data_IF_429080480619
#
_entry.id   IF_429080480619
#
_cell.length_a   1.000
_cell.length_b   1.000
_cell.length_c   1.000
_cell.angle_alpha   90.00
_cell.angle_beta   90.00
_cell.angle_gamma   90.00
#
_symmetry.space_group_name_H-M   'P 1'
#
loop_
_entity.id
_entity.type
_entity.pdbx_description
1 polymer ?
#
# COMPACT_ATOMS: atom_id res chain seq x y z
N UNK A 1 -13.04 -21.62 -37.02
CA UNK A 1 -12.51 -21.40 -35.19
C UNK A 1 -14.36 -20.66 -34.69
N UNK A 2 -14.92 -19.57 -35.57
CA UNK A 2 -16.06 -19.15 -35.60
C UNK A 2 -17.73 -20.72 -36.11
N UNK A 3 -17.15 -20.99 -37.16
CA UNK A 3 -18.23 -22.38 -36.97
C UNK A 3 -17.89 -23.68 -36.40
N UNK A 4 -16.75 -23.69 -35.84
CA UNK A 4 -16.05 -24.62 -34.69
C UNK A 4 -17.14 -24.67 -33.39
N UNK A 5 -17.59 -23.42 -33.05
CA UNK A 5 -18.41 -23.02 -31.94
C UNK A 5 -19.97 -22.69 -32.15
N UNK A 6 -20.42 -23.22 -33.25
CA UNK A 6 -21.89 -22.84 -33.67
C UNK A 6 -22.09 -21.70 -33.56
N UNK A 7 -21.38 -20.04 -34.33
CA UNK A 7 -21.08 -19.22 -34.30
C UNK A 7 -21.25 -18.31 -32.94
N UNK A 8 -20.84 -19.15 -30.95
CA UNK A 8 -20.68 -18.38 -30.22
C UNK A 8 -19.67 -17.67 -29.80
N UNK A 9 -19.78 -16.66 -30.63
CA UNK A 9 -18.86 -15.37 -30.23
C UNK A 9 -17.84 -15.14 -29.06
N UNK A 10 -18.99 -15.70 -27.95
CA UNK A 10 -18.09 -15.66 -26.38
C UNK A 10 -17.04 -16.46 -26.17
N UNK A 11 -17.70 -17.90 -26.73
CA UNK A 11 -16.60 -19.17 -26.68
C UNK A 11 -15.44 -18.44 -27.64
N UNK A 12 -15.28 -17.82 -29.03
CA UNK A 12 -14.00 -17.52 -29.51
C UNK A 12 -13.90 -16.23 -28.37
N UNK A 13 -13.96 -15.39 -28.01
CA UNK A 13 -13.79 -14.41 -27.35
C UNK A 13 -12.51 -15.03 -26.25
N UNK A 14 -13.57 -15.94 -25.30
CA UNK A 14 -12.49 -16.77 -24.40
C UNK A 14 -11.22 -17.85 -24.80
N UNK A 15 -11.44 -18.17 -25.87
CA UNK A 15 -10.15 -18.92 -26.45
C UNK A 15 -9.18 -17.62 -27.22
N UNK A 16 -9.36 -16.96 -27.56
CA UNK A 16 -8.95 -15.38 -27.89
C UNK A 16 -8.18 -14.93 -26.22
N UNK A 17 -9.08 -14.68 -25.25
CA UNK A 17 -8.56 -14.26 -24.43
C UNK A 17 -7.19 -15.21 -23.24
N UNK A 18 -7.91 -15.95 -23.31
CA UNK A 18 -6.56 -17.22 -23.31
C UNK A 18 -5.41 -17.83 -23.78
N UNK A 19 -5.58 -17.48 -25.15
CA UNK A 19 -4.34 -17.30 -25.93
C UNK A 19 -3.71 -16.06 -25.70
N UNK A 20 -3.64 -14.75 -25.76
CA UNK A 20 -3.40 -13.66 -25.49
C UNK A 20 -2.57 -13.72 -24.09
N UNK A 21 -3.60 -13.90 -23.20
CA UNK A 21 -3.18 -13.61 -21.86
C UNK A 21 -1.92 -15.08 -21.34
N UNK A 22 -1.90 -15.93 -22.05
CA UNK A 22 -1.18 -17.11 -22.29
C UNK A 22 0.26 -16.80 -23.14
N UNK A 23 0.34 -15.72 -24.02
CA UNK A 23 1.46 -16.00 -24.87
C UNK A 23 2.59 -15.21 -24.62
N UNK A 24 3.52 -16.47 -24.35
CA UNK A 24 4.91 -15.91 -23.52
C UNK A 24 5.76 -14.80 -24.34
N UNK A 25 5.74 -14.83 -25.58
CA UNK A 25 6.21 -13.77 -25.99
C UNK A 25 6.29 -12.00 -25.66
N UNK A 26 4.81 -12.07 -25.43
CA UNK A 26 5.03 -10.61 -24.80
C UNK A 26 5.00 -10.58 -23.16
N UNK A 27 6.31 -10.01 -22.99
CA UNK A 27 6.54 -9.99 -21.94
C UNK A 27 5.75 -9.22 -20.92
N UNK A 28 5.51 -8.11 -21.63
CA UNK A 28 4.71 -7.06 -20.53
C UNK A 28 3.15 -7.00 -20.54
N UNK A 29 2.77 -7.45 -19.54
CA UNK A 29 1.19 -8.09 -19.07
C UNK A 29 0.20 -7.16 -19.27
N UNK A 30 0.73 -5.83 -18.71
CA UNK A 30 0.27 -4.36 -19.45
C UNK A 30 -0.11 -4.48 -21.05
N UNK A 31 0.86 -4.72 -22.07
CA UNK A 31 0.26 -4.98 -23.27
C UNK A 31 -0.79 -5.97 -23.79
N UNK A 32 -0.73 -6.92 -22.89
CA UNK A 32 -1.71 -8.05 -23.04
C UNK A 32 -3.23 -8.04 -22.68
N UNK A 33 -3.30 -6.81 -21.82
CA UNK A 33 -4.67 -6.39 -20.91
C UNK A 33 -4.97 -4.65 -22.48
N UNK A 34 -3.72 -4.20 -22.94
CA UNK A 34 -4.11 -3.23 -23.65
C UNK A 34 -4.56 -3.88 -25.02
N UNK A 35 -3.72 -4.71 -25.67
CA UNK A 35 -4.53 -5.27 -26.89
C UNK A 35 -6.27 -6.16 -26.76
N UNK A 36 -6.27 -6.67 -25.65
CA UNK A 36 -7.88 -7.11 -25.40
C UNK A 36 -8.77 -5.74 -25.28
N UNK A 37 -8.57 -4.53 -24.86
CA UNK A 37 -9.01 -3.56 -24.86
C UNK A 37 -9.49 -2.72 -26.10
N UNK A 38 -8.42 -3.11 -26.82
CA UNK A 38 -8.12 -3.01 -28.19
C UNK A 38 -9.68 -3.59 -29.08
N UNK A 39 -9.03 -4.92 -28.68
CA UNK A 39 -9.91 -6.27 -29.50
C UNK A 39 -11.80 -5.94 -29.11
N UNK A 40 -11.72 -5.52 -28.02
CA UNK A 40 -13.14 -5.05 -27.47
C UNK A 40 -14.00 -4.38 -27.77
N UNK A 41 -12.88 -3.17 -28.07
CA UNK A 41 -13.55 -1.45 -28.79
C UNK A 41 -13.69 -2.19 -30.45
N UNK A 42 -12.99 -2.95 -30.64
CA UNK A 42 -13.45 -2.84 -32.42
C UNK A 42 -14.03 -3.67 -32.40
N UNK A 43 -14.73 -4.69 -31.54
CA UNK A 43 -15.50 -6.02 -31.68
C UNK A 43 -16.93 -4.67 -31.46
N UNK A 44 -16.80 -3.69 -30.77
CA UNK A 44 -18.25 -3.00 -30.58
C UNK A 44 -18.22 -2.42 -31.34
N UNK A 45 -17.12 -1.31 -32.16
CA UNK A 45 -16.84 -0.61 -32.97
C UNK A 45 -17.55 -0.91 -34.68
N UNK A 46 -17.57 -2.63 -34.98
CA UNK A 46 -18.42 -3.12 -35.95
C UNK A 46 -19.19 -4.05 -35.12
N UNK A 47 -19.88 -3.45 -34.42
CA UNK A 47 -21.68 -3.90 -34.47
C UNK A 47 -21.26 -5.61 -34.04
N UNK A 48 -20.66 -6.50 -33.43
CA UNK A 48 -20.27 -7.69 -33.44
C UNK A 48 -20.86 -8.08 -31.86
N UNK A 49 -20.89 -6.70 -31.21
CA UNK A 49 -20.76 -6.93 -29.41
C UNK A 49 -21.69 -5.89 -29.05
N UNK A 50 -22.58 -6.07 -28.33
CA UNK A 50 -23.21 -4.78 -27.60
C UNK A 50 -22.46 -4.01 -26.39
N UNK A 51 -22.76 -2.49 -25.86
CA UNK A 51 -22.09 -2.17 -25.32
C UNK A 51 -21.32 -2.94 -23.65
N UNK A 52 -22.88 -3.37 -23.11
CA UNK A 52 -23.27 -4.09 -21.96
C UNK A 52 -22.04 -5.23 -21.57
N UNK A 53 -22.10 -6.04 -22.98
CA UNK A 53 -20.90 -7.20 -23.33
C UNK A 53 -19.70 -6.66 -22.94
N UNK A 54 -19.30 -5.30 -24.04
CA UNK A 54 -17.75 -4.99 -23.68
C UNK A 54 -17.52 -4.47 -22.55
N UNK A 55 -18.39 -3.89 -21.52
CA UNK A 55 -17.97 -3.73 -20.49
C UNK A 55 -17.92 -4.98 -19.52
N UNK A 56 -18.76 -5.72 -19.67
CA UNK A 56 -18.10 -7.11 -18.83
C UNK A 56 -16.85 -7.88 -19.36
N UNK A 57 -16.88 -8.12 -20.55
CA UNK A 57 -15.74 -8.55 -21.35
C UNK A 57 -14.44 -8.00 -20.93
N UNK A 58 -14.09 -6.49 -20.85
CA UNK A 58 -13.07 -5.64 -19.90
C UNK A 58 -12.47 -6.11 -18.54
N UNK A 59 -14.13 -6.14 -18.04
CA UNK A 59 -13.54 -6.70 -16.41
C UNK A 59 -13.31 -7.89 -16.25
N UNK A 60 -14.25 -8.60 -16.97
CA UNK A 60 -13.52 -10.07 -17.01
C UNK A 60 -12.18 -10.42 -17.38
N UNK A 61 -11.73 -9.78 -18.18
CA UNK A 61 -10.19 -9.75 -18.83
C UNK A 61 -9.49 -9.62 -17.45
N UNK A 62 -9.62 -8.60 -17.00
CA UNK A 62 -8.73 -8.00 -15.45
C UNK A 62 -8.92 -9.06 -15.00
N UNK A 63 -9.99 -9.46 -14.35
CA UNK A 63 -10.07 -10.88 -13.22
C UNK A 63 -9.52 -11.80 -13.57
N UNK A 64 -9.97 -12.15 -14.84
CA UNK A 64 -8.80 -13.55 -15.33
C UNK A 64 -7.53 -13.45 -15.13
N UNK A 65 -7.46 -12.01 -15.86
CA UNK A 65 -5.26 -11.80 -15.50
C UNK A 65 -4.94 -12.11 -13.84
N UNK A 66 -5.81 -10.77 -13.31
CA UNK A 66 -5.04 -10.56 -11.95
C UNK A 66 -4.96 -11.86 -11.16
N UNK A 67 -6.42 -12.28 -11.20
CA UNK A 67 -6.84 -13.32 -10.05
C UNK A 67 -6.51 -14.68 -10.23
N UNK A 68 -6.72 -14.94 -11.54
CA UNK A 68 -6.43 -16.66 -11.85
C UNK A 68 -5.24 -16.90 -12.48
N UNK A 69 -5.03 -16.06 -13.49
CA UNK A 69 -3.48 -16.25 -14.03
C UNK A 69 -2.47 -15.67 -13.86
N UNK A 70 -2.36 -15.85 -12.52
CA UNK A 70 -1.40 -14.43 -11.51
C UNK A 70 0.15 -16.07 -10.87
N UNK A 71 0.96 -15.18 -11.57
CA UNK A 71 1.67 -16.26 -11.72
C UNK A 71 2.53 -15.96 -9.90
N UNK A 72 2.29 -15.21 -9.02
CA UNK A 72 2.17 -14.64 -7.67
C UNK A 72 1.77 -16.23 -6.94
N UNK A 73 2.36 -16.86 -6.52
CA UNK A 73 2.51 -18.26 -5.59
C UNK A 73 1.99 -17.42 -4.33
N UNK A 74 2.55 -16.74 -3.71
CA UNK A 74 2.08 -16.39 -2.40
C UNK A 74 0.62 -15.41 -2.47
N UNK A 75 0.69 -14.48 -3.69
CA UNK A 75 -0.91 -14.01 -3.41
C UNK A 75 -2.41 -15.40 -3.72
N UNK A 76 -2.23 -16.22 -4.46
CA UNK A 76 -2.68 -17.71 -4.66
C UNK A 76 -3.12 -18.55 -2.77
N UNK A 77 -1.98 -18.28 -2.60
CA UNK A 77 -1.81 -18.73 -0.97
C UNK A 77 -2.66 -18.29 0.25
N UNK A 78 -2.39 -16.68 0.04
CA UNK A 78 -2.88 -15.75 1.02
C UNK A 78 -4.14 -15.30 1.02
N UNK A 79 -4.54 -14.54 -0.32
CA UNK A 79 -5.70 -14.42 -0.67
C UNK A 79 -6.61 -15.56 -1.26
N UNK A 80 -6.98 -15.96 0.10
CA UNK A 80 -8.02 -17.32 -0.36
C UNK A 80 -9.58 -16.52 -0.11
N UNK A 81 -9.98 -16.24 0.87
CA UNK A 81 -11.11 -15.12 0.35
C UNK A 81 -11.83 -14.38 -0.45
N UNK A 82 -13.08 -14.63 -0.96
CA UNK A 82 -13.61 -13.75 -2.22
C UNK A 82 -13.40 -12.31 -1.49
N UNK A 83 -14.03 -11.64 -0.51
CA UNK A 83 -13.65 -10.25 -0.42
C UNK A 83 -12.56 -9.89 -0.37
N UNK A 84 -11.26 -10.21 -0.29
CA UNK A 84 -10.11 -10.30 -0.46
C UNK A 84 -9.48 -10.10 -1.92
N UNK A 85 -9.61 -10.78 -2.71
CA UNK A 85 -9.73 -11.27 -4.11
C UNK A 85 -10.32 -10.04 -4.82
N UNK A 86 -11.49 -9.54 -4.38
CA UNK A 86 -12.83 -8.80 -5.04
C UNK A 86 -11.86 -7.36 -4.62
N UNK A 87 -11.48 -7.15 -3.33
CA UNK A 87 -11.05 -5.78 -3.07
C UNK A 87 -9.07 -5.79 -3.64
N UNK A 88 -8.91 -6.44 -3.77
CA UNK A 88 -7.35 -6.48 -4.98
C UNK A 88 -7.56 -6.72 -6.30
N UNK A 89 -8.29 -6.92 -7.06
CA UNK A 89 -9.34 -6.85 -8.34
C UNK A 89 -9.52 -5.45 -8.68
N UNK A 90 -10.56 -5.38 -7.70
CA UNK A 90 -10.84 -4.06 -7.93
C UNK A 90 -9.72 -2.41 -7.78
N UNK A 91 -9.10 -3.05 -6.93
CA UNK A 91 -8.06 -1.79 -7.22
C UNK A 91 -7.36 -1.71 -8.22
N UNK A 92 -6.57 -3.17 -8.89
CA UNK A 92 -6.01 -3.52 -10.18
C UNK A 92 -6.66 -3.01 -11.03
N UNK A 93 -8.18 -3.02 -11.65
CA UNK A 93 -8.78 -2.31 -12.21
C UNK A 93 -8.84 -0.81 -12.40
N UNK A 94 -9.04 -0.68 -11.05
CA UNK A 94 -9.22 1.03 -11.25
C UNK A 94 -7.58 1.71 -11.54
N UNK A 95 -6.63 1.33 -10.76
CA UNK A 95 -5.37 2.03 -10.80
C UNK A 95 -4.73 1.57 -11.26
N UNK A 96 -4.41 0.57 -11.71
CA UNK A 96 -3.57 -0.08 -12.60
C UNK A 96 -3.64 -0.13 -14.33
N UNK A 97 -5.00 -0.90 -14.75
CA UNK A 97 -5.68 -1.27 -15.74
C UNK A 97 -6.53 -0.35 -16.15
N UNK A 98 -6.67 1.21 -15.57
CA UNK A 98 -7.50 2.41 -15.66
C UNK A 98 -9.14 1.67 -16.58
N UNK A 99 -9.51 1.03 -15.87
CA UNK A 99 -11.02 0.44 -16.09
C UNK A 99 -11.66 1.89 -16.77
N UNK A 100 -12.08 2.92 -15.52
CA UNK A 100 -12.71 3.82 -15.95
C UNK A 100 -13.26 4.57 -17.94
N UNK A 101 -11.44 5.04 -17.91
CA UNK A 101 -11.40 5.40 -19.36
C UNK A 101 -11.67 4.66 -20.25
N UNK A 102 -11.13 3.20 -20.25
CA UNK A 102 -12.15 2.41 -21.29
C UNK A 102 -13.23 2.51 -21.31
N UNK A 103 -14.31 2.31 -20.14
CA UNK A 103 -15.88 2.30 -20.35
C UNK A 103 -15.88 3.39 -20.82
N UNK A 104 -15.81 4.49 -19.94
CA UNK A 104 -15.76 5.70 -20.64
C UNK A 104 -15.90 5.68 -22.40
N UNK A 105 -14.70 5.76 -22.81
CA UNK A 105 -14.37 5.73 -24.17
C UNK A 105 -15.58 4.68 -24.81
N UNK A 106 -16.26 3.42 -24.79
CA UNK A 106 -17.45 2.62 -24.74
C UNK A 106 -18.09 3.58 -24.96
N UNK A 107 -18.46 4.24 -23.94
CA UNK A 107 -19.44 5.21 -23.59
C UNK A 107 -19.83 6.15 -24.08
N UNK A 108 -18.92 7.07 -24.50
CA UNK A 108 -19.04 7.68 -25.80
C UNK A 108 -18.93 7.48 -26.95
N UNK A 109 -18.76 6.26 -27.32
CA UNK A 109 -18.71 5.84 -28.98
C UNK A 109 -20.46 5.29 -28.98
N UNK A 110 -20.73 4.89 -27.72
CA UNK A 110 -22.43 4.53 -27.52
C UNK A 110 -23.19 6.04 -28.00
N UNK A 111 -22.76 7.11 -27.21
CA UNK A 111 -23.66 8.16 -27.54
C UNK A 111 -23.46 8.36 -28.86
N UNK A 112 -21.99 8.59 -29.35
CA UNK A 112 -22.12 9.03 -30.93
C UNK A 112 -22.93 8.42 -31.94
N UNK A 113 -22.91 6.80 -31.39
CA UNK A 113 -23.73 6.60 -32.68
C UNK A 113 -25.26 6.64 -32.21
N UNK A 114 -25.78 6.84 -30.68
CA UNK A 114 -27.19 7.01 -30.58
C UNK A 114 -27.59 8.56 -30.28
N UNK A 115 -26.92 9.65 -30.58
CA UNK A 115 -27.29 10.58 -30.60
C UNK A 115 -27.88 10.91 -31.81
N UNK A 116 -29.01 11.82 -32.11
CA UNK A 116 -29.49 12.78 -33.71
C UNK A 116 -28.46 13.85 -34.01
N UNK A 117 -27.95 14.68 -32.75
CA UNK A 117 -27.38 15.94 -33.32
C UNK A 117 -26.12 15.56 -33.90
N UNK A 118 -25.36 16.42 -34.93
CA UNK A 118 -24.34 15.89 -35.67
C UNK A 118 -22.96 16.29 -34.54
N UNK A 119 -23.11 17.41 -33.89
CA UNK A 119 -22.32 18.18 -33.30
C UNK A 119 -21.67 17.15 -31.81
N UNK A 120 -22.94 16.32 -31.87
CA UNK A 120 -22.61 15.50 -30.55
C UNK A 120 -22.16 14.21 -30.83
N UNK A 121 -22.55 13.77 -32.21
CA UNK A 121 -22.08 12.71 -32.71
C UNK A 121 -20.63 12.55 -32.76
N UNK A 122 -20.03 13.87 -33.41
CA UNK A 122 -18.54 13.79 -33.98
C UNK A 122 -18.18 14.01 -32.45
N UNK A 123 -18.10 15.09 -31.33
CA UNK A 123 -17.87 15.58 -30.81
C UNK A 123 -17.28 14.35 -29.62
N UNK A 124 -18.45 13.13 -29.53
CA UNK A 124 -18.71 11.87 -28.63
C UNK A 124 -17.63 10.91 -29.34
N UNK A 125 -17.48 10.70 -30.62
CA UNK A 125 -16.72 9.71 -31.07
C UNK A 125 -15.05 10.55 -31.01
N UNK A 126 -14.68 11.30 -31.27
CA UNK A 126 -13.48 12.04 -31.11
C UNK A 126 -13.43 11.70 -29.23
N UNK A 127 -14.01 11.86 -28.79
CA UNK A 127 -13.77 11.87 -27.41
C UNK A 127 -13.72 10.05 -26.73
N UNK A 128 -14.61 9.62 -27.96
CA UNK A 128 -14.24 8.14 -27.61
C UNK A 128 -12.72 7.57 -28.18
N UNK A 129 -12.48 7.92 -29.33
CA UNK A 129 -10.74 7.43 -29.65
C UNK A 129 -9.93 8.04 -29.15
N UNK A 130 -9.87 9.27 -28.31
CA UNK A 130 -9.21 9.98 -27.61
C UNK A 130 -8.62 9.24 -25.96
N UNK A 131 -10.04 8.76 -25.52
CA UNK A 131 -9.58 8.05 -24.53
C UNK A 131 -9.19 6.37 -24.60
N UNK A 132 -9.64 6.06 -25.88
CA UNK A 132 -9.05 4.52 -25.82
C UNK A 132 -7.69 4.87 -26.05
N UNK A 133 -7.24 5.93 -26.86
CA UNK A 133 -5.81 5.59 -27.21
C UNK A 133 -4.76 6.39 -25.27
N UNK A 134 -5.84 7.36 -24.52
CA UNK A 134 -4.99 7.71 -23.35
C UNK A 134 -5.31 6.46 -22.30
N UNK A 135 -6.03 5.43 -22.60
CA UNK A 135 -6.36 4.27 -21.22
C UNK A 135 -5.04 3.41 -21.63
N UNK A 136 -5.08 3.04 -23.02
CA UNK A 136 -3.81 2.34 -23.11
C UNK A 136 -2.38 3.00 -22.96
N UNK A 137 -1.84 4.37 -23.62
CA UNK A 137 -0.99 5.10 -23.11
C UNK A 137 -0.76 4.97 -22.01
N UNK A 138 -1.86 4.93 -20.80
CA UNK A 138 -1.66 5.41 -18.86
C UNK A 138 -1.37 3.80 -18.39
N UNK A 139 -2.24 2.99 -19.14
CA UNK A 139 -1.42 1.27 -18.83
C UNK A 139 0.13 1.23 -18.79
N UNK A 140 0.41 1.54 -20.16
CA UNK A 140 1.67 1.17 -20.46
C UNK A 140 2.62 2.19 -19.56
N UNK A 141 2.37 3.11 -19.28
CA UNK A 141 2.94 4.27 -18.92
C UNK A 141 2.37 4.08 -17.20
N UNK A 142 2.15 3.27 -16.50
CA UNK A 142 2.05 3.08 -15.20
C UNK A 142 3.53 3.62 -14.20
N UNK A 143 3.12 4.74 -13.45
CA UNK A 143 4.13 4.91 -12.80
C UNK A 143 4.47 4.39 -11.57
N UNK A 144 3.46 3.48 -11.01
CA UNK A 144 4.21 3.04 -9.57
C UNK A 144 4.20 1.44 -9.87
N UNK A 145 5.51 1.06 -9.63
CA UNK A 145 5.88 -0.59 -9.29
C UNK A 145 5.73 -1.06 -7.96
N UNK A 146 4.77 -1.81 -7.54
CA UNK A 146 4.62 -2.70 -6.71
C UNK A 146 5.32 -3.99 -6.67
N UNK A 147 5.94 -4.68 -5.19
CA UNK A 147 6.42 -5.74 -5.34
C UNK A 147 5.14 -6.57 -5.19
N UNK A 148 5.91 -7.89 -5.53
CA UNK A 148 4.28 -9.10 -5.46
C UNK A 148 4.46 -9.45 -4.00
N UNK A 149 3.38 -10.34 -4.20
CA UNK A 149 3.07 -10.66 -2.32
C UNK A 149 4.31 -11.81 -2.01
N UNK A 150 4.54 -12.46 -3.14
CA UNK A 150 6.00 -13.45 -3.10
C UNK A 150 7.04 -12.75 -2.67
N UNK A 151 7.70 -11.57 -3.34
CA UNK A 151 8.54 -10.47 -3.12
C UNK A 151 8.24 -9.96 -1.54
N UNK A 152 7.30 -9.54 -1.33
CA UNK A 152 6.95 -9.19 0.49
C UNK A 152 7.09 -10.69 0.71
N UNK A 153 6.98 -11.26 1.46
CA UNK A 153 6.52 -12.64 2.00
C UNK A 153 8.24 -12.96 1.98
N UNK A 154 8.85 -13.49 0.81
CA UNK A 154 10.45 -13.17 1.10
C UNK A 154 11.00 -11.88 2.05
N UNK A 155 10.53 -11.08 1.95
CA UNK A 155 11.59 -10.22 2.74
C UNK A 155 10.80 -10.22 4.09
N UNK A 156 9.81 -10.24 4.44
CA UNK A 156 9.33 -10.64 5.58
C UNK A 156 10.21 -11.92 6.45
N UNK A 157 10.12 -12.94 5.27
CA UNK A 157 10.73 -14.39 5.42
C UNK A 157 12.09 -14.44 6.69
N UNK A 158 13.06 -13.22 6.17
CA UNK A 158 14.37 -12.92 6.39
C UNK A 158 14.16 -13.07 8.45
N UNK A 159 12.97 -12.88 8.61
CA UNK A 159 13.07 -12.23 10.29
C UNK A 159 11.60 -13.18 10.64
N UNK A 160 11.54 -14.76 10.67
CA UNK A 160 10.09 -15.14 10.23
C UNK A 160 9.40 -15.27 12.27
N UNK A 161 8.23 -15.85 11.79
CA UNK A 161 6.96 -15.10 13.04
C UNK A 161 7.87 -16.28 14.78
N UNK A 162 7.92 -17.91 13.76
CA UNK A 162 8.28 -18.56 14.64
C UNK A 162 10.06 -19.00 15.91
N UNK A 163 10.74 -17.52 14.76
CA UNK A 163 12.03 -17.49 15.43
C UNK A 163 11.74 -16.01 16.04
N UNK A 164 10.87 -14.97 16.49
CA UNK A 164 10.21 -13.96 17.29
C UNK A 164 10.13 -14.51 18.75
N UNK A 165 11.40 -13.58 19.63
CA UNK A 165 11.27 -13.48 21.16
C UNK A 165 10.77 -12.59 21.50
N UNK A 166 9.65 -12.39 21.96
CA UNK A 166 8.54 -11.78 23.06
C UNK A 166 9.12 -11.94 24.43
N UNK A 167 10.32 -10.32 24.89
CA UNK A 167 10.77 -10.38 26.15
C UNK A 167 10.86 -8.82 26.47
N UNK A 168 11.02 -8.53 27.90
CA UNK A 168 10.77 -7.60 28.48
C UNK A 168 11.67 -5.98 27.34
N UNK A 169 12.82 -6.77 27.02
CA UNK A 169 12.91 -5.85 26.03
C UNK A 169 12.27 -5.49 25.20
N UNK A 170 12.01 -6.40 24.41
CA UNK A 170 10.80 -5.94 23.60
C UNK A 170 9.35 -5.29 23.71
N UNK A 171 9.29 -5.73 24.83
CA UNK A 171 7.92 -4.75 25.04
C UNK A 171 8.11 -3.20 25.68
N UNK A 172 9.59 -2.64 25.76
CA UNK A 172 10.02 -1.73 26.12
C UNK A 172 10.23 -1.03 24.74
N UNK A 173 10.77 -1.46 24.02
CA UNK A 173 10.85 -1.06 22.35
C UNK A 173 9.74 -0.84 21.87
N UNK A 174 8.95 -1.47 22.04
CA UNK A 174 7.55 -1.38 21.31
C UNK A 174 6.74 -0.32 21.60
N UNK A 175 6.69 -0.25 23.02
CA UNK A 175 6.19 0.96 23.72
C UNK A 175 6.35 1.85 22.98
N UNK A 176 8.07 2.21 22.93
CA UNK A 176 8.38 3.82 22.75
C UNK A 176 7.51 3.72 21.32
N UNK A 177 7.75 2.75 20.20
CA UNK A 177 7.77 3.23 18.49
C UNK A 177 6.03 3.42 18.99
N UNK A 178 5.27 2.67 19.55
CA UNK A 178 3.91 2.92 19.75
C UNK A 178 3.51 4.19 20.20
N UNK A 179 4.66 4.93 20.83
CA UNK A 179 3.88 5.90 21.46
C UNK A 179 4.34 7.09 20.93
N UNK A 180 5.25 6.81 19.65
CA UNK A 180 5.95 8.06 18.92
C UNK A 180 5.26 8.36 17.44
N UNK A 181 4.79 6.96 17.38
CA UNK A 181 4.35 6.53 15.71
C UNK A 181 2.94 6.51 16.07
N UNK A 182 2.33 5.33 16.22
CA UNK A 182 1.02 4.85 16.52
C UNK A 182 0.42 4.30 17.77
N UNK A 183 0.10 5.69 19.00
CA UNK A 183 -0.51 5.12 19.98
C UNK A 183 -1.74 4.48 20.29
N UNK A 184 -2.36 4.11 19.35
CA UNK A 184 -3.38 3.24 18.96
C UNK A 184 -2.92 2.21 18.52
N UNK A 185 -2.51 1.42 18.18
CA UNK A 185 -1.49 0.25 17.30
C UNK A 185 -1.87 -0.76 18.07
N UNK A 186 -2.15 -1.22 19.20
CA UNK A 186 -2.33 -2.24 20.21
C UNK A 186 -3.88 -2.23 20.67
N UNK A 187 -5.02 -1.04 20.45
CA UNK A 187 -6.07 -0.80 21.16
C UNK A 187 -7.35 -0.80 19.82
N UNK A 188 -6.51 -0.36 18.59
CA UNK A 188 -6.88 -0.66 17.42
C UNK A 188 -7.57 -1.86 17.06
N UNK A 189 -8.81 -1.86 16.54
CA UNK A 189 -9.27 -3.48 15.43
C UNK A 189 -8.68 -3.74 14.40
N UNK A 190 -7.78 -4.17 13.93
CA UNK A 190 -7.19 -4.02 12.47
C UNK A 190 -5.57 -3.48 12.54
N UNK A 191 -5.34 -3.05 11.49
CA UNK A 191 -4.28 -2.90 11.03
C UNK A 191 -3.40 -1.53 10.43
N UNK A 192 -5.06 -0.90 9.90
CA UNK A 192 -4.96 0.69 8.95
C UNK A 192 -6.18 1.28 10.24
N UNK A 193 -6.00 2.55 9.25
CA UNK A 193 -6.92 3.45 10.19
C UNK A 193 -8.13 3.32 9.89
N UNK A 194 -8.43 2.96 8.48
CA UNK A 194 -9.80 2.91 8.16
C UNK A 194 -10.76 1.36 8.36
N UNK A 195 -9.98 0.26 9.46
CA UNK A 195 -10.86 -0.65 9.37
C UNK A 195 -12.01 -0.24 10.11
N UNK A 196 -13.19 -0.69 9.94
CA UNK A 196 -14.24 -0.51 9.96
C UNK A 196 -14.94 -0.23 11.48
N UNK A 197 -14.43 -1.06 12.04
CA UNK A 197 -14.83 -0.84 13.34
C UNK A 197 -13.55 0.48 13.88
N UNK A 198 -12.20 0.86 13.65
CA UNK A 198 -12.16 2.03 14.12
C UNK A 198 -12.37 3.16 13.01
N UNK A 199 -12.60 3.11 11.92
CA UNK A 199 -13.61 4.38 11.66
C UNK A 199 -14.96 4.55 12.15
N UNK A 200 -15.48 3.57 12.89
CA UNK A 200 -16.63 3.60 13.42
C UNK A 200 -16.47 4.19 14.44
N UNK A 201 -15.59 3.86 15.50
CA UNK A 201 -15.19 4.73 16.87
C UNK A 201 -14.69 6.09 16.45
N UNK A 202 -14.12 5.85 15.60
CA UNK A 202 -13.80 7.71 15.51
C UNK A 202 -14.64 8.97 14.94
N UNK A 203 -15.63 8.39 14.23
CA UNK A 203 -17.29 8.68 13.61
C UNK A 203 -18.18 8.90 15.09
N UNK A 204 -18.06 8.00 15.64
CA UNK A 204 -18.93 7.94 17.05
C UNK A 204 -18.49 9.17 18.15
N UNK A 205 -17.28 8.52 18.20
CA UNK A 205 -16.44 9.56 19.39
C UNK A 205 -16.49 11.54 18.83
N UNK A 206 -16.20 11.58 17.35
CA UNK A 206 -16.99 12.88 16.43
C UNK A 206 -17.87 12.91 16.87
N UNK A 207 -18.82 12.26 16.94
CA UNK A 207 -20.64 12.60 16.59
C UNK A 207 -20.89 13.10 18.06
N UNK A 208 -20.29 11.94 19.55
CA UNK A 208 -20.38 12.57 20.86
C UNK A 208 -20.18 14.15 20.95
N UNK A 209 -18.92 14.37 20.10
CA UNK A 209 -17.92 15.74 20.42
C UNK A 209 -18.96 16.82 19.25
N UNK A 210 -19.70 16.51 19.00
CA UNK A 210 -20.93 17.18 18.32
C UNK A 210 -22.40 17.70 18.80
N UNK A 211 -22.33 16.73 19.65
CA UNK A 211 -23.49 16.60 20.53
C UNK A 211 -24.90 15.80 19.47
N UNK A 212 -24.08 15.13 18.88
CA UNK A 212 -25.16 14.54 17.89
C UNK A 212 -25.87 15.29 17.03
N UNK A 213 -25.25 16.99 16.74
CA UNK A 213 -25.91 17.05 15.55
C UNK A 213 -25.68 17.34 14.17
N UNK A 214 -24.26 16.59 14.47
CA UNK A 214 -23.55 15.66 12.62
C UNK A 214 -24.59 14.75 12.54
N UNK A 215 -24.90 14.48 11.24
CA UNK A 215 -25.01 12.92 10.48
C UNK A 215 -23.84 12.58 10.61
N UNK A 216 -23.91 11.32 10.19
CA UNK A 216 -22.58 9.97 10.04
C UNK A 216 -22.31 10.57 8.78
N UNK A 217 -22.77 10.70 7.64
CA UNK A 217 -22.23 11.20 6.29
C UNK A 217 -21.49 12.25 6.22
N UNK A 218 -21.74 13.17 6.81
CA UNK A 218 -21.49 14.66 7.08
C UNK A 218 -19.59 14.37 7.64
N UNK A 219 -20.06 13.52 8.79
CA UNK A 219 -18.77 13.36 9.34
C UNK A 219 -17.82 12.68 8.91
N UNK A 220 -18.36 11.59 8.21
CA UNK A 220 -17.48 10.62 7.58
C UNK A 220 -17.02 11.63 5.99
N UNK A 221 -17.67 12.15 5.61
CA UNK A 221 -17.28 13.28 4.53
C UNK A 221 -16.24 14.37 4.61
N UNK A 222 -16.56 15.01 5.80
CA UNK A 222 -15.71 15.41 6.68
C UNK A 222 -14.18 15.23 6.66
N UNK A 223 -13.97 13.44 7.18
CA UNK A 223 -12.85 12.85 7.44
C UNK A 223 -12.39 12.58 6.27
N UNK A 224 -12.83 12.30 5.02
CA UNK A 224 -12.41 12.21 3.84
C UNK A 224 -11.98 13.27 3.63
N UNK A 225 -12.47 14.48 3.44
CA UNK A 225 -11.79 15.64 3.04
C UNK A 225 -10.35 16.16 3.46
N UNK A 226 -10.85 15.69 4.92
CA UNK A 226 -9.87 16.10 5.91
C UNK A 226 -8.00 15.17 5.14
N UNK A 227 -8.70 13.69 4.90
CA UNK A 227 -7.43 12.38 4.34
C UNK A 227 -7.32 13.21 3.08
N UNK A 228 -8.31 13.46 1.82
CA UNK A 228 -7.65 14.15 0.48
C UNK A 228 -6.78 14.97 0.95
N UNK A 229 -7.21 16.25 1.55
CA UNK A 229 -6.39 16.97 1.84
C UNK A 229 -5.15 16.94 2.60
N UNK A 230 -4.90 16.24 3.47
CA UNK A 230 -3.44 16.16 3.93
C UNK A 230 -2.86 14.78 3.02
N UNK A 231 -3.09 14.16 1.97
CA UNK A 231 -2.63 13.46 1.02
C UNK A 231 -2.30 14.26 0.27
N UNK A 232 -2.64 15.67 -0.60
CA UNK A 232 -2.04 16.51 -1.57
C UNK A 232 -1.14 17.65 -0.52
N UNK A 233 -1.30 18.24 0.87
CA UNK A 233 -0.50 19.05 1.16
C UNK A 233 1.10 18.61 1.91
N UNK A 234 0.96 16.94 1.79
CA UNK A 234 1.91 16.33 2.39
C UNK A 234 2.29 16.28 4.29
N UNK A 235 1.20 16.90 4.55
CA UNK A 235 1.20 17.29 6.22
C UNK A 235 0.80 15.64 6.44
N UNK A 236 1.98 15.14 7.68
CA UNK A 236 1.77 13.97 8.80
C UNK A 236 0.81 13.65 9.39
N UNK A 237 0.26 12.56 9.72
CA UNK A 237 -0.24 12.21 10.47
C UNK A 237 -1.64 11.03 10.72
N UNK A 238 -1.65 10.49 9.61
CA UNK A 238 -2.86 9.40 9.07
C UNK A 238 -1.83 7.74 8.82
N UNK A 239 -0.69 7.44 8.37
CA UNK A 239 -0.28 5.99 8.35
C UNK A 239 0.10 5.79 9.78
N UNK A 240 -0.28 4.23 10.05
CA UNK A 240 -0.05 3.24 10.75
C UNK A 240 0.73 2.56 10.46
N UNK A 241 1.88 2.02 11.68
CA UNK A 241 2.72 1.08 11.90
C UNK A 241 2.61 0.39 10.69
N UNK A 242 1.35 -0.21 10.46
CA UNK A 242 1.58 -1.49 9.20
C UNK A 242 1.18 -0.98 8.06
N UNK A 243 0.52 0.13 7.64
CA UNK A 243 0.87 1.03 6.13
C UNK A 243 1.77 1.38 5.97
N UNK A 244 2.94 1.76 6.97
CA UNK A 244 4.31 2.37 6.89
C UNK A 244 5.35 1.62 6.61
N UNK A 245 5.15 -0.17 7.16
CA UNK A 245 5.84 -1.24 7.16
C UNK A 245 5.64 -2.00 5.99
N UNK A 246 4.17 -2.08 5.44
CA UNK A 246 3.77 -2.51 4.25
C UNK A 246 4.56 -1.60 2.92
N UNK A 247 4.26 -0.42 3.09
CA UNK A 247 5.13 0.82 2.16
C UNK A 247 6.17 0.28 1.89
N UNK A 248 6.97 0.14 2.95
CA UNK A 248 8.68 0.51 2.50
C UNK A 248 8.97 -0.95 1.98
N UNK A 249 7.81 -2.44 2.35
CA UNK A 249 8.29 -3.63 1.66
C UNK A 249 7.85 -3.49 0.70
N UNK A 250 6.70 -3.15 -0.08
CA UNK A 250 6.22 -2.93 -1.70
C UNK A 250 6.49 -2.15 -2.00
N UNK A 251 6.59 -0.71 -2.07
CA UNK A 251 7.13 -0.19 -3.08
C UNK A 251 8.50 0.37 -3.45
N UNK A 252 8.20 -0.18 -5.02
CA UNK A 252 9.83 -0.24 -5.87
C UNK A 252 9.88 0.89 -6.43
N UNK A 253 9.05 1.32 -7.24
CA UNK A 253 9.03 2.47 -8.22
C UNK A 253 8.10 3.67 -7.93
N UNK A 254 7.70 4.85 -8.42
CA UNK A 254 6.55 5.78 -7.98
C UNK A 254 6.68 6.35 -6.80
N UNK A 255 7.65 6.19 -5.91
CA UNK A 255 7.07 7.00 -4.72
C UNK A 255 6.30 8.53 -4.81
N UNK A 256 6.78 9.46 -5.59
CA UNK A 256 6.11 10.63 -5.76
C UNK A 256 4.85 10.91 -5.73
N UNK A 257 4.07 9.63 -6.13
CA UNK A 257 2.42 9.65 -6.81
C UNK A 257 1.85 9.68 -5.46
N UNK A 258 1.91 10.56 -4.36
CA UNK A 258 1.42 10.31 -3.51
C UNK A 258 -0.60 9.65 -3.13
N UNK A 259 -0.76 9.94 -4.43
CA UNK A 259 -2.24 9.92 -3.91
C UNK A 259 -2.60 8.05 -4.08
N UNK A 260 -1.99 7.56 -5.27
CA UNK A 260 -1.80 6.32 -5.64
C UNK A 260 -1.51 5.34 -4.79
N UNK A 261 -0.34 5.50 -3.95
CA UNK A 261 0.47 5.70 -2.48
C UNK A 261 -0.38 5.06 -1.83
N UNK A 262 -1.20 6.19 -1.01
CA UNK A 262 -1.79 6.05 0.01
C UNK A 262 -3.32 5.15 0.14
N UNK A 263 -4.02 5.00 -1.11
CA UNK A 263 -5.17 4.36 -1.17
C UNK A 263 -4.32 2.76 -1.34
N UNK A 264 -3.15 2.68 -1.73
CA UNK A 264 -2.11 1.38 -1.67
C UNK A 264 -2.30 0.70 -0.44
N UNK A 265 -1.14 1.72 0.68
CA UNK A 265 -1.08 1.79 1.53
C UNK A 265 -2.43 1.18 2.50
N UNK A 266 -3.71 1.65 2.53
CA UNK A 266 -4.60 1.28 3.18
C UNK A 266 -4.99 0.48 2.61
N UNK A 267 -5.37 -0.15 1.45
CA UNK A 267 -6.19 -1.15 0.79
C UNK A 267 -5.34 -2.91 1.08
N UNK A 268 -3.86 -1.99 0.79
CA UNK A 268 -3.40 -3.65 0.58
C UNK A 268 -2.93 -4.18 1.76
N UNK A 269 -2.35 -2.80 3.14
CA UNK A 269 -2.43 -3.43 4.88
C UNK A 269 -2.96 -3.89 4.82
N UNK A 270 -4.51 -3.65 4.99
CA UNK A 270 -6.07 -4.45 5.37
C UNK A 270 -5.63 -5.66 4.50
N UNK A 271 -5.38 -5.77 3.34
CA UNK A 271 -5.64 -7.33 2.61
C UNK A 271 -4.66 -8.55 3.35
N UNK A 272 -2.67 -7.80 3.13
CA UNK A 272 -1.69 -8.74 3.41
C UNK A 272 -1.91 -9.11 4.67
N UNK A 273 -1.94 -8.19 5.70
CA UNK A 273 -1.59 -8.57 7.23
C UNK A 273 -2.51 -9.76 7.70
N UNK A 274 -3.96 -9.27 7.65
CA UNK A 274 -5.53 -9.88 7.76
C UNK A 274 -4.87 -11.44 6.96
N UNK A 275 -4.70 -11.21 5.86
CA UNK A 275 -4.29 -12.78 4.88
C UNK A 275 -3.20 -13.85 5.59
N UNK A 276 -1.98 -12.85 5.94
CA UNK A 276 -0.98 -13.42 6.40
C UNK A 276 -1.27 -13.91 7.77
N UNK A 277 -1.69 -13.30 8.62
CA UNK A 277 -2.41 -13.84 9.74
C UNK A 277 -2.89 -15.14 9.68
N UNK A 278 -4.01 -15.37 8.60
CA UNK A 278 -5.22 -16.38 8.43
C UNK A 278 -4.01 -17.41 8.18
N UNK A 279 -2.52 -17.02 7.32
CA UNK A 279 -2.03 -18.16 6.70
C UNK A 279 -1.08 -18.81 7.88
N UNK A 280 -0.33 -17.62 8.71
CA UNK A 280 -0.04 -18.25 10.15
C UNK A 280 -0.57 -19.11 10.79
N UNK A 281 -1.92 -18.93 11.21
CA UNK A 281 -2.61 -19.21 12.17
C UNK A 281 -3.07 -21.02 11.30
N UNK A 282 -3.93 -21.01 9.80
CA UNK A 282 -3.61 -21.94 9.45
C UNK A 282 -2.58 -23.54 9.33
N UNK A 283 -1.44 -22.66 8.91
CA UNK A 283 -0.50 -23.42 9.50
C UNK A 283 0.25 -23.91 10.79
N UNK A 284 -0.59 -23.10 11.49
CA UNK A 284 -0.07 -23.46 13.07
C UNK A 284 1.72 -23.09 13.92
N UNK A 285 1.63 -21.98 12.75
CA UNK A 285 3.16 -21.23 13.11
C UNK A 285 3.22 -21.25 14.71
N UNK A 286 4.15 -21.25 15.35
CA UNK A 286 4.60 -21.17 16.52
C UNK A 286 4.70 -19.29 16.79
N UNK A 287 4.51 -19.11 18.16
CA UNK A 287 4.47 -17.72 18.52
C UNK A 287 3.08 -16.82 17.71
N UNK A 288 2.25 -17.05 17.03
CA UNK A 288 1.42 -16.83 16.35
C UNK A 288 0.26 -15.59 17.39
N UNK A 289 0.06 -16.25 18.29
CA UNK A 289 -0.38 -15.39 19.33
C UNK A 289 0.59 -14.00 19.46
N UNK A 290 1.31 -13.63 18.96
CA UNK A 290 2.55 -12.76 18.78
C UNK A 290 2.07 -11.93 17.71
N UNK A 291 1.53 -12.36 16.63
CA UNK A 291 1.54 -11.73 15.42
C UNK A 291 1.72 -10.25 15.52
N UNK A 292 0.75 -9.12 16.42
CA UNK A 292 0.84 -7.94 16.47
C UNK A 292 2.23 -7.24 16.73
N UNK A 293 2.85 -8.29 17.62
CA UNK A 293 4.12 -7.86 18.08
C UNK A 293 4.92 -7.73 16.97
N UNK A 294 4.98 -9.32 16.38
CA UNK A 294 6.12 -9.23 15.05
C UNK A 294 5.69 -8.45 14.28
N UNK A 295 4.96 -7.47 13.44
CA UNK A 295 4.58 -6.59 12.91
C UNK A 295 5.35 -5.28 13.52
N UNK A 296 5.18 -4.93 14.59
CA UNK A 296 6.58 -4.11 15.37
C UNK A 296 8.22 -4.37 15.29
N UNK A 297 8.10 -6.00 15.52
CA UNK A 297 9.75 -6.91 15.30
C UNK A 297 10.11 -6.22 13.21
N UNK A 298 9.32 -6.84 12.73
CA UNK A 298 9.31 -6.29 11.47
C UNK A 298 9.66 -4.77 11.22
N UNK A 299 9.18 -3.99 11.43
CA UNK A 299 9.13 -2.45 11.16
C UNK A 299 10.07 -1.88 11.79
N UNK A 300 10.84 -2.33 12.77
CA UNK A 300 12.19 -2.10 12.55
C UNK A 300 13.39 -2.96 11.68
N UNK A 301 12.97 -3.97 11.43
CA UNK A 301 14.32 -4.42 10.23
C UNK A 301 13.68 -3.86 8.55
N UNK A 302 12.75 -3.13 8.51
CA UNK A 302 12.27 -2.14 6.98
C UNK A 302 11.99 -1.21 7.04
N UNK A 303 11.69 -0.78 8.05
CA UNK A 303 11.33 0.72 7.59
C UNK A 303 12.42 2.16 7.46
N UNK A 304 12.35 2.76 6.52
CA UNK A 304 13.54 4.00 7.00
C UNK A 304 13.42 4.56 7.77
N UNK A 305 14.62 5.11 8.52
CA UNK A 305 14.65 6.82 9.54
C UNK A 305 15.24 7.82 8.81
N UNK A 306 15.26 8.55 9.52
CA UNK A 306 16.23 9.85 9.33
C UNK A 306 16.70 10.63 10.39
N UNK A 307 18.22 10.67 10.22
CA UNK A 307 18.78 11.53 11.38
C UNK A 307 19.52 12.80 10.90
N UNK A 308 19.77 14.08 12.13
CA UNK A 308 20.82 14.96 11.99
C UNK A 308 19.58 16.08 11.19
N UNK A 309 20.52 17.09 10.73
CA UNK A 309 19.36 18.71 10.09
C UNK A 309 19.28 17.75 8.94
N UNK A 310 20.74 17.21 8.06
CA UNK A 310 20.28 17.10 6.97
C UNK A 310 19.84 15.73 6.48
N UNK A 311 18.97 15.23 7.14
CA UNK A 311 18.07 13.98 6.75
C UNK A 311 18.58 12.67 6.62
N UNK A 312 19.88 12.38 6.77
CA UNK A 312 20.36 11.38 6.96
C UNK A 312 20.05 10.32 6.57
N UNK A 313 19.06 9.25 5.64
CA UNK A 313 18.76 8.04 5.42
C UNK A 313 19.12 7.33 5.64
N UNK A 314 18.63 6.35 6.55
CA UNK A 314 18.90 5.07 7.17
C UNK A 314 17.96 3.71 5.86
N UNK A 315 18.61 2.90 5.70
CA UNK A 315 17.62 1.65 5.26
C UNK A 315 16.54 0.73 5.75
N UNK A 316 17.37 0.91 7.19
CA UNK A 316 16.81 0.23 8.33
C UNK A 316 16.42 1.22 9.34
N UNK A 317 15.73 1.15 10.28
CA UNK A 317 15.46 1.90 11.91
C UNK A 317 16.34 0.78 12.55
N UNK A 318 17.35 -0.16 12.47
CA UNK A 318 18.08 -0.64 13.12
C UNK A 318 19.42 -0.05 13.41
N UNK A 319 20.00 -0.27 11.54
CA UNK A 319 21.09 1.13 11.69
C UNK A 319 21.10 2.15 11.48
N UNK A 320 19.99 2.63 12.72
CA UNK A 320 19.83 4.38 12.65
C UNK A 320 20.26 3.94 14.67
N UNK A 321 20.44 2.75 15.47
CA UNK A 321 20.44 2.62 16.67
C UNK A 321 22.21 2.80 16.98
N UNK A 322 21.98 2.87 18.09
CA UNK A 322 23.36 3.26 19.03
C UNK A 322 24.94 3.99 18.74
N UNK A 323 24.11 4.79 17.26
CA UNK A 323 25.35 5.62 16.37
C UNK A 323 26.43 4.28 15.87
N UNK A 324 25.99 2.80 15.45
CA UNK A 324 27.24 2.14 15.43
C UNK A 324 27.11 1.61 13.66
N UNK A 325 27.68 2.97 13.06
CA UNK A 325 27.98 2.78 11.55
C UNK A 325 28.44 2.19 11.38
N UNK A 326 28.84 0.74 11.01
CA UNK A 326 29.81 -0.08 10.75
C UNK A 326 28.53 -0.88 9.80
N UNK A 327 29.58 -1.65 9.21
CA UNK A 327 29.16 -2.68 7.80
C UNK A 327 27.79 -3.40 7.74
N UNK A 328 28.45 -4.12 9.07
CA UNK A 328 27.68 -5.42 10.09
C UNK A 328 26.95 -4.99 11.13
N UNK A 329 26.00 -4.75 11.16
CA UNK A 329 24.82 -4.42 12.23
C UNK A 329 24.73 -5.95 12.72
N UNK A 330 25.92 -5.91 13.39
CA UNK A 330 25.42 -6.98 14.90
C UNK A 330 24.31 -7.38 15.78
N UNK A 331 24.14 -6.27 16.47
CA UNK A 331 23.63 -5.86 17.31
C UNK A 331 21.92 -6.04 16.41
N UNK A 332 20.94 -6.58 17.67
CA UNK A 332 19.13 -6.42 17.33
C UNK A 332 18.65 -5.54 18.25
N UNK A 333 17.14 -5.74 17.96
CA UNK A 333 16.83 -4.69 19.06
C UNK A 333 16.39 -4.57 20.55
N UNK A 334 17.23 -6.40 20.54
CA UNK A 334 17.21 -6.88 21.82
C UNK A 334 18.57 -6.33 22.85
N UNK A 335 19.86 -5.92 21.69
CA UNK A 335 21.01 -5.35 22.41
C UNK A 335 20.99 -3.91 22.32
N UNK A 336 20.11 -3.24 21.87
CA UNK A 336 20.25 -1.56 21.82
C UNK A 336 19.66 -0.96 22.91
N UNK A 337 19.80 0.83 22.87
CA UNK A 337 19.60 1.32 24.34
C UNK A 337 17.89 1.46 23.88
N UNK A 338 17.45 2.03 24.58
CA UNK A 338 16.12 2.66 24.96
C UNK A 338 15.85 4.51 24.43
N UNK A 339 17.50 5.12 24.46
CA UNK A 339 17.78 6.07 24.17
C UNK A 339 18.03 6.28 22.82
N UNK A 340 18.61 5.06 22.14
CA UNK A 340 18.66 4.85 20.67
C UNK A 340 17.48 4.05 19.98
N UNK A 341 16.86 3.75 20.38
CA UNK A 341 15.32 3.35 19.80
C UNK A 341 14.89 5.16 20.06
N UNK A 342 14.30 5.39 20.61
CA UNK A 342 14.03 7.04 20.95
C UNK A 342 14.21 7.66 20.00
N UNK A 343 15.40 7.88 19.68
CA UNK A 343 16.49 8.64 18.68
C UNK A 343 15.71 8.30 17.15
N UNK A 344 16.30 7.27 16.92
CA UNK A 344 15.83 6.65 15.74
C UNK A 344 14.06 6.87 15.40
N UNK A 345 13.19 6.54 16.46
CA UNK A 345 11.72 6.78 16.07
C UNK A 345 11.70 8.67 16.03
N UNK A 346 12.13 9.38 16.45
CA UNK A 346 12.38 10.61 16.30
C UNK A 346 13.01 10.96 15.21
N UNK A 347 13.72 10.07 14.58
CA UNK A 347 13.71 10.09 12.74
C UNK A 347 12.89 10.00 11.80
N UNK A 348 11.97 9.10 12.42
CA UNK A 348 10.60 8.90 11.48
C UNK A 348 9.51 10.01 11.05
N UNK A 349 9.63 10.86 11.91
CA UNK A 349 9.05 12.05 11.80
C UNK A 349 9.57 13.35 12.05
N UNK A 350 11.20 13.17 11.62
CA UNK A 350 12.18 14.26 11.29
C UNK A 350 12.63 15.25 12.42
N UNK A 351 11.98 14.71 13.51
CA UNK A 351 12.15 15.46 14.91
C UNK A 351 13.23 15.97 15.60
N UNK A 352 14.23 15.16 14.65
CA UNK A 352 15.88 15.00 15.40
C UNK A 352 16.30 16.40 15.19
N UNK A 353 15.57 17.33 13.80
CA UNK A 353 16.03 18.80 12.92
C UNK A 353 15.99 19.39 14.73
N UNK A 354 14.86 19.26 15.46
CA UNK A 354 14.33 20.78 16.26
C UNK A 354 15.07 20.04 17.66
N UNK A 355 15.32 19.01 17.88
CA UNK A 355 15.82 18.69 19.07
C UNK A 355 17.39 18.88 19.40
N UNK A 356 17.91 19.95 20.44
CA UNK A 356 18.40 19.91 20.98
C UNK A 356 19.47 19.86 22.03
N UNK A 357 20.66 19.72 23.18
CA UNK A 357 20.49 19.64 24.05
C UNK A 357 19.84 20.62 25.19
N UNK A 358 19.63 21.78 25.14
CA UNK A 358 18.74 22.60 25.68
C UNK A 358 17.52 22.27 25.91
N UNK A 359 16.59 21.73 24.38
CA UNK A 359 15.32 21.69 24.43
C UNK A 359 14.80 19.86 24.98
N UNK A 360 15.51 19.29 24.82
CA UNK A 360 15.60 17.84 24.84
C UNK A 360 14.40 17.26 25.81
N UNK A 361 14.68 17.79 27.35
CA UNK A 361 13.90 17.04 28.13
C UNK A 361 12.70 17.54 28.39
N UNK A 362 11.97 18.39 27.09
CA UNK A 362 10.58 19.05 26.59
C UNK A 362 10.08 17.38 26.01
N UNK A 363 11.02 17.01 25.52
CA UNK A 363 10.54 15.82 24.05
C UNK A 363 10.50 14.48 24.60
N UNK A 364 11.57 14.02 25.45
CA UNK A 364 11.02 13.12 26.11
C UNK A 364 9.86 12.53 26.83
N UNK A 365 8.98 11.20 25.81
CA UNK A 365 7.90 10.89 26.65
C UNK A 365 8.09 10.44 27.56
N UNK A 366 6.88 10.63 28.35
CA UNK A 366 6.72 9.72 29.92
C UNK A 366 5.74 8.63 29.15
N UNK A 367 6.63 7.09 29.67
CA UNK A 367 6.29 5.90 29.03
C UNK A 367 6.27 5.09 30.30
N UNK A 368 5.02 4.47 30.56
CA UNK A 368 4.97 3.48 31.28
C UNK A 368 6.06 2.26 31.36
N UNK A 369 6.96 2.04 32.29
CA UNK A 369 7.82 1.03 32.16
C UNK A 369 9.01 1.10 31.61
N UNK A 370 9.13 2.30 31.40
CA UNK A 370 10.61 2.39 30.48
C UNK A 370 11.60 4.09 30.91
N UNK A 371 12.58 3.60 31.44
CA UNK A 371 13.46 4.89 31.58
C UNK A 371 14.17 5.51 30.73
N UNK A 372 14.38 6.30 30.93
CA UNK A 372 15.47 7.24 29.31
C UNK A 372 16.99 7.67 30.28
N UNK A 373 18.10 7.27 30.04
CA UNK A 373 19.18 8.34 30.50
C UNK A 373 19.44 9.56 29.57
N UNK A 374 18.75 10.51 30.32
CA UNK A 374 19.16 11.94 29.87
C UNK A 374 20.37 12.81 29.77
N UNK A 375 21.21 11.83 30.08
CA UNK A 375 22.59 12.53 30.18
C UNK A 375 23.12 11.79 28.11
N UNK A 376 22.78 10.21 28.51
CA UNK A 376 22.96 9.42 27.46
C UNK A 376 22.54 10.04 26.08
N UNK A 377 21.32 10.24 26.14
CA UNK A 377 20.69 10.86 25.04
C UNK A 377 21.40 12.46 24.68
N UNK A 378 21.63 13.40 25.76
CA UNK A 378 22.55 14.59 25.24
C UNK A 378 23.39 13.92 24.32
N UNK A 379 24.10 13.21 25.25
CA UNK A 379 25.75 12.55 24.16
C UNK A 379 25.26 12.41 23.10
N UNK A 380 24.45 11.23 22.66
CA UNK A 380 24.01 10.87 21.45
C UNK A 380 23.66 12.24 20.32
N UNK A 381 22.88 13.07 20.88
CA UNK A 381 22.46 14.24 20.04
C UNK A 381 23.70 14.63 19.46
N UNK A 382 24.70 15.06 20.03
CA UNK A 382 25.98 15.71 20.18
C UNK A 382 26.16 15.19 18.72
N UNK A 383 26.27 14.01 18.49
CA UNK A 383 26.97 13.32 17.58
C UNK A 383 26.00 12.38 16.45
N UNK A 384 24.71 13.40 15.81
CA UNK A 384 24.05 13.13 15.33
C UNK A 384 24.23 13.99 13.78
N UNK A 385 24.93 14.84 13.69
CA UNK A 385 25.36 15.82 12.64
C UNK A 385 26.62 15.59 12.24
N UNK A 386 27.75 14.76 13.10
CA UNK A 386 28.80 14.41 12.64
C UNK A 386 29.28 14.04 11.55
N UNK A 387 29.96 13.87 10.66
CA UNK A 387 30.13 13.68 9.19
C UNK A 387 31.10 12.19 9.68
N UNK A 388 31.31 11.48 8.74
CA UNK A 388 32.01 9.95 8.51
C UNK A 388 31.02 8.97 8.55
N UNK A 389 30.52 8.81 7.87
CA UNK A 389 29.94 6.70 7.97
C UNK A 389 30.26 6.47 6.63
N UNK A 390 31.58 5.15 6.50
CA UNK A 390 31.35 4.15 6.09
C UNK A 390 30.44 3.39 5.95
N UNK A 391 29.39 3.75 6.25
CA UNK A 391 27.71 2.29 6.50
C UNK A 391 26.93 2.53 5.03
N UNK A 392 25.21 1.76 5.42
CA UNK A 392 24.42 1.80 4.81
C UNK A 392 23.52 2.94 4.48
N UNK A 393 23.81 3.88 3.84
CA UNK A 393 22.87 5.00 3.67
C UNK A 393 22.24 4.38 2.35
N UNK A 394 21.36 4.67 2.04
CA UNK A 394 20.91 5.31 0.45
C UNK A 394 20.80 6.52 0.19
N UNK A 395 22.01 6.86 -0.64
CA UNK A 395 22.19 7.91 -1.39
C UNK A 395 21.34 7.94 -2.45
#
# INVERSE_FOLDING_TARGET
MESLFNNNMIVVFIFFLINILGYSEIKLIEQRICIAYIIIFIMRALNIIGIGLAIILNLLTIMVYVEILTEDKMKLKLLTQIKYILLDYLYQAVFTFHIFEVTFSLVFYELSYSSNLLEIKVASMVLAIFLSVWSIHTVLSEDMEYASFTEIYDKIMLHPLNEFKYNEKFCQVSKILTYVEDRQFYTRKGYTVFSISSARNILEKKREESNYKKSRIIIFCSMFKSFIYNMKTHNRGYSTIGSQLLRSLAIKHGYENAWKRKIYEVIYTYIFFNCLYKYEVKYRVANREHFRDWIIYLYFHNVNTFLGKEDIRFSKILNAFDMQYNNLNEKDIYDISNEGVLIACWGLSKKTKYITKENIKDWIPHIEGVEFDVNKLIDMIKHLDEPYYNGQYLK
#
